data_IF_890137499537
#
_entry.id   IF_890137499537
#
_cell.length_a   1.000
_cell.length_b   1.000
_cell.length_c   1.000
_cell.angle_alpha   90.00
_cell.angle_beta   90.00
_cell.angle_gamma   90.00
#
_symmetry.space_group_name_H-M   'P 1'
#
loop_
_entity.id
_entity.type
_entity.pdbx_description
1 polymer ?
#
# COMPACT_ATOMS: atom_id res chain seq x y z
N UNK A 1 41.91 22.40 6.48
CA UNK A 1 40.31 22.64 6.94
C UNK A 1 39.78 23.76 6.55
N UNK A 2 40.08 24.24 5.52
CA UNK A 2 39.45 25.57 5.35
C UNK A 2 38.36 25.81 4.11
N UNK A 3 38.37 24.42 3.61
CA UNK A 3 37.52 24.38 2.73
C UNK A 3 36.14 23.99 2.56
N UNK A 4 35.93 23.20 3.44
CA UNK A 4 34.52 23.03 3.64
C UNK A 4 33.83 23.97 4.48
N UNK A 5 34.73 24.69 5.21
CA UNK A 5 33.71 26.11 5.97
C UNK A 5 33.40 27.04 4.83
N UNK A 6 34.29 27.05 3.80
CA UNK A 6 33.60 27.63 2.48
C UNK A 6 32.32 27.85 2.07
N UNK A 7 32.15 26.20 1.53
CA UNK A 7 30.93 25.41 1.12
C UNK A 7 29.90 25.27 1.46
N UNK A 8 30.05 24.95 2.99
CA UNK A 8 29.14 25.24 3.98
C UNK A 8 28.17 27.06 4.49
N UNK A 9 29.28 27.77 3.87
CA UNK A 9 28.80 29.01 3.82
C UNK A 9 28.63 29.85 3.00
N UNK A 10 28.75 29.24 1.57
CA UNK A 10 28.32 29.52 0.27
C UNK A 10 26.72 28.37 -0.18
N UNK A 11 26.43 27.51 0.80
CA UNK A 11 25.31 26.32 0.71
C UNK A 11 24.37 27.80 1.76
N UNK A 12 24.41 28.08 2.59
CA UNK A 12 23.84 28.57 3.98
C UNK A 12 23.14 30.13 3.33
N UNK A 13 24.14 30.62 2.45
CA UNK A 13 24.10 31.75 1.75
C UNK A 13 22.85 31.62 1.14
N UNK A 14 23.35 30.80 -0.45
CA UNK A 14 22.39 30.34 -1.32
C UNK A 14 20.93 29.86 -0.53
N UNK A 15 20.53 29.39 0.37
CA UNK A 15 19.25 28.67 0.92
C UNK A 15 19.15 30.43 1.72
N UNK A 16 19.58 31.17 2.32
CA UNK A 16 19.33 32.41 2.84
C UNK A 16 18.62 33.28 1.95
N UNK A 17 19.21 33.08 0.63
CA UNK A 17 18.49 34.33 -0.60
C UNK A 17 17.80 33.34 -1.80
N UNK A 18 17.29 32.11 -0.85
CA UNK A 18 15.78 31.69 -2.08
C UNK A 18 15.28 32.35 -1.87
N UNK A 19 14.46 33.30 -2.60
CA UNK A 19 13.42 34.22 -2.24
C UNK A 19 11.96 33.20 -2.53
N UNK A 20 11.07 33.66 -1.69
CA UNK A 20 10.06 32.88 -1.76
C UNK A 20 9.28 32.51 -3.14
N UNK A 21 9.11 33.31 -4.05
CA UNK A 21 8.80 33.71 -5.50
C UNK A 21 9.69 31.88 -6.06
N UNK A 22 10.71 32.09 -6.10
CA UNK A 22 11.78 30.76 -6.23
C UNK A 22 11.79 29.24 -5.62
N UNK A 23 11.33 29.64 -4.12
CA UNK A 23 11.17 28.42 -3.76
C UNK A 23 9.54 28.25 -3.96
N UNK A 24 8.43 28.90 -4.42
CA UNK A 24 7.39 28.74 -4.91
C UNK A 24 7.76 28.03 -6.34
N UNK A 25 8.05 28.57 -7.21
CA UNK A 25 8.32 28.17 -8.47
C UNK A 25 8.78 26.74 -8.82
N UNK A 26 9.94 26.63 -7.80
CA UNK A 26 10.38 25.10 -7.67
C UNK A 26 9.46 23.64 -7.16
N UNK A 27 8.66 24.53 -6.17
CA UNK A 27 7.57 23.85 -5.70
C UNK A 27 6.22 23.57 -6.54
N UNK A 28 6.37 24.14 -7.72
CA UNK A 28 5.73 24.47 -8.86
C UNK A 28 5.73 23.79 -9.76
N UNK A 29 7.06 23.05 -10.03
CA UNK A 29 7.56 21.80 -10.78
C UNK A 29 7.54 21.19 -10.55
N UNK A 30 7.58 20.24 -9.56
CA UNK A 30 7.12 18.99 -8.99
C UNK A 30 5.84 18.82 -9.36
N UNK A 31 4.28 19.79 -9.45
CA UNK A 31 3.21 19.54 -9.58
C UNK A 31 2.68 19.76 -10.79
N UNK A 32 3.38 20.69 -11.79
CA UNK A 32 3.02 20.78 -13.21
C UNK A 32 2.93 19.59 -14.52
N UNK A 33 3.57 18.80 -14.04
CA UNK A 33 3.38 17.62 -14.86
C UNK A 33 2.03 16.54 -14.53
N UNK A 34 1.23 16.51 -15.88
CA UNK A 34 0.11 15.97 -15.26
C UNK A 34 0.10 14.38 -16.76
N UNK A 35 0.26 13.52 -16.32
CA UNK A 35 0.25 12.69 -14.62
C UNK A 35 1.84 13.06 -13.91
N UNK A 36 2.17 13.24 -12.39
CA UNK A 36 3.75 13.18 -11.99
C UNK A 36 3.74 12.46 -12.37
N UNK A 37 5.31 12.14 -12.66
CA UNK A 37 6.28 10.87 -12.76
C UNK A 37 6.28 9.79 -11.18
N UNK A 38 6.30 10.58 -9.91
CA UNK A 38 5.90 9.57 -8.86
C UNK A 38 4.99 8.74 -9.15
N UNK A 39 3.17 9.31 -9.73
CA UNK A 39 2.29 8.74 -9.74
C UNK A 39 2.43 7.95 -10.88
N UNK A 40 3.21 7.78 -12.32
CA UNK A 40 3.04 6.99 -13.27
C UNK A 40 4.05 5.96 -12.84
N UNK A 41 4.97 6.36 -11.95
CA UNK A 41 6.49 4.82 -11.12
C UNK A 41 5.15 4.44 -10.17
N UNK A 42 4.48 5.02 -9.86
CA UNK A 42 3.57 3.81 -8.90
C UNK A 42 2.77 2.92 -9.24
N UNK A 43 2.73 1.90 -8.53
CA UNK A 43 2.19 0.31 -8.92
C UNK A 43 0.45 0.23 -9.04
N UNK A 44 0.30 1.13 -8.12
CA UNK A 44 -1.00 1.77 -7.16
C UNK A 44 -1.98 2.68 -8.08
N UNK A 45 -1.15 3.76 -9.13
CA UNK A 45 -1.69 4.79 -9.86
C UNK A 45 -2.02 5.65 -8.34
N UNK A 46 -0.89 5.67 -7.21
CA UNK A 46 -1.18 6.37 -6.28
C UNK A 46 -1.16 7.91 -6.08
N UNK A 47 -2.31 8.77 -6.03
CA UNK A 47 -2.52 10.43 -6.05
C UNK A 47 -1.87 10.89 -5.12
N UNK A 48 -0.01 10.71 -5.27
CA UNK A 48 0.58 10.97 -4.50
C UNK A 48 0.25 13.08 -3.92
N UNK A 49 0.38 13.55 -4.80
CA UNK A 49 -0.32 15.14 -4.56
C UNK A 49 -1.17 15.44 -3.56
N UNK A 50 -2.52 14.60 -4.06
CA UNK A 50 -3.42 15.19 -2.75
C UNK A 50 -3.01 14.30 -1.65
N UNK A 51 -2.19 13.01 -1.71
CA UNK A 51 -2.09 12.58 -0.11
C UNK A 51 -0.53 13.44 0.21
N UNK A 52 -0.01 13.97 -0.59
CA UNK A 52 1.26 15.00 0.04
C UNK A 52 0.73 16.19 0.86
N UNK A 53 -0.96 17.25 -0.10
CA UNK A 53 -0.90 17.92 0.29
C UNK A 53 -1.76 17.45 1.67
N UNK A 54 -2.49 16.98 2.14
CA UNK A 54 -3.50 16.32 2.99
C UNK A 54 -2.56 16.06 4.35
N UNK A 55 -1.51 15.36 3.60
CA UNK A 55 -0.47 15.55 5.21
C UNK A 55 0.19 17.08 5.38
N UNK A 56 0.34 18.07 4.32
CA UNK A 56 0.71 19.17 4.98
C UNK A 56 0.01 20.10 5.41
N UNK A 57 -0.97 20.13 5.25
CA UNK A 57 -2.33 20.39 5.76
C UNK A 57 -2.88 20.18 7.30
N UNK A 58 -1.99 19.00 7.50
CA UNK A 58 -2.13 18.24 8.67
C UNK A 58 -3.62 17.29 9.10
N UNK A 59 -3.80 17.32 7.81
CA UNK A 59 -5.65 16.51 7.64
C UNK A 59 -4.88 14.90 7.30
N UNK A 60 -4.57 14.55 8.53
CA UNK A 60 -4.03 13.17 8.03
C UNK A 60 -5.28 12.01 8.42
N UNK A 61 -6.12 12.17 8.66
CA UNK A 61 -7.79 11.11 8.29
C UNK A 61 -7.52 11.54 6.65
N UNK A 62 -7.67 12.51 6.30
CA UNK A 62 -7.68 12.67 5.07
C UNK A 62 -6.33 12.15 3.62
N UNK A 63 -5.17 12.14 4.08
CA UNK A 63 -4.28 11.99 3.87
C UNK A 63 -4.86 10.26 3.76
N UNK A 64 -5.34 9.39 4.98
CA UNK A 64 -5.38 8.05 4.76
C UNK A 64 -6.28 7.44 4.21
N UNK A 65 -7.28 8.33 3.80
CA UNK A 65 -8.47 7.94 2.68
C UNK A 65 -7.79 7.77 1.53
N UNK A 66 -7.18 8.77 0.75
CA UNK A 66 -6.23 8.76 -0.23
C UNK A 66 -5.14 7.66 -0.35
N UNK A 67 -4.81 7.25 0.22
CA UNK A 67 -4.10 5.48 0.42
C UNK A 67 -4.65 4.23 0.47
N UNK A 68 -6.43 4.43 1.11
CA UNK A 68 -6.94 3.66 1.14
C UNK A 68 -8.00 3.31 0.22
N UNK A 69 -7.76 4.23 -1.01
CA UNK A 69 -8.52 4.09 -2.26
C UNK A 69 -7.38 3.75 -3.35
N UNK A 70 -6.19 3.84 -3.14
CA UNK A 70 -5.27 3.04 -3.67
C UNK A 70 -4.63 1.86 -4.04
N UNK A 71 -4.26 1.57 -2.48
CA UNK A 71 -3.85 0.56 -1.95
C UNK A 71 -4.44 -0.39 -1.29
N UNK A 72 -4.36 -1.60 -1.67
CA UNK A 72 -5.27 -2.98 -1.26
C UNK A 72 -4.95 -3.07 -0.50
N UNK A 73 -4.13 -3.07 0.55
CA UNK A 73 -3.35 -3.13 2.31
C UNK A 73 -2.32 -1.96 2.33
N UNK A 74 -3.20 -1.09 2.49
CA UNK A 74 -1.87 0.01 2.71
C UNK A 74 -1.38 0.21 4.45
N UNK A 75 -1.25 -0.70 4.74
CA UNK A 75 -0.68 -1.29 6.39
C UNK A 75 0.44 -1.85 5.88
N UNK A 76 0.34 -2.99 4.89
CA UNK A 76 1.46 -3.55 4.84
C UNK A 76 2.19 -3.23 3.28
N UNK A 77 1.00 -2.50 2.58
CA UNK A 77 2.49 -2.18 1.15
C UNK A 77 3.25 -0.91 1.72
N UNK A 78 2.65 -0.30 2.78
CA UNK A 78 3.30 1.03 3.37
C UNK A 78 5.02 0.42 3.97
N UNK A 79 4.69 -0.84 4.29
CA UNK A 79 6.08 -1.40 4.81
C UNK A 79 7.19 -2.29 3.21
N UNK A 80 6.61 -3.12 2.85
CA UNK A 80 7.20 -3.69 1.83
C UNK A 80 7.31 -3.38 0.57
N UNK A 81 6.54 -1.97 -0.05
CA UNK A 81 6.82 -1.19 -1.04
C UNK A 81 8.69 -0.32 -1.33
N UNK A 82 9.30 -0.75 -2.28
CA UNK A 82 10.27 -0.23 -2.76
C UNK A 82 10.38 1.23 -3.33
N UNK A 83 9.24 1.85 -3.08
CA UNK A 83 9.26 3.20 -3.45
C UNK A 83 9.34 3.55 -4.83
N UNK A 84 9.46 3.42 -5.69
CA UNK A 84 9.58 3.94 -7.34
C UNK A 84 9.55 5.04 -7.33
N UNK A 85 8.52 5.46 -6.80
CA UNK A 85 7.89 7.06 -6.70
C UNK A 85 9.23 8.04 -5.94
N UNK A 86 9.43 7.54 -5.62
CA UNK A 86 11.10 8.39 -4.76
C UNK A 86 12.13 8.09 -5.78
N UNK A 87 12.05 7.33 -6.35
CA UNK A 87 13.32 7.37 -7.32
C UNK A 87 13.18 8.38 -8.28
N UNK A 88 12.03 8.01 -8.94
CA UNK A 88 10.94 9.35 -10.03
C UNK A 88 10.67 10.54 -9.58
N UNK A 89 11.05 10.96 -8.70
CA UNK A 89 10.99 11.83 -8.11
C UNK A 89 11.86 13.23 -8.54
N UNK A 90 10.90 14.25 -9.25
CA UNK A 90 11.41 15.94 -9.62
C UNK A 90 12.47 16.16 -9.28
N UNK A 91 12.54 16.15 -7.65
CA UNK A 91 12.85 17.07 -6.41
C UNK A 91 14.32 16.37 -6.32
N UNK A 92 14.69 15.10 -7.04
CA UNK A 92 15.98 14.43 -6.93
C UNK A 92 16.86 15.28 -7.06
N UNK A 93 16.99 15.83 -8.25
CA UNK A 93 17.86 17.14 -8.22
C UNK A 93 18.06 18.60 -7.58
N UNK A 94 16.81 18.74 -7.07
CA UNK A 94 16.59 19.78 -6.38
C UNK A 94 17.08 20.07 -4.58
N UNK A 95 17.70 18.77 -4.16
CA UNK A 95 18.11 18.53 -2.85
C UNK A 95 17.24 17.36 -2.24
N UNK A 96 17.19 16.37 -3.18
CA UNK A 96 16.61 14.86 -2.83
C UNK A 96 14.97 14.77 -3.00
N UNK A 97 14.65 13.61 -2.96
CA UNK A 97 13.40 13.00 -3.28
C UNK A 97 12.53 13.48 -2.05
N UNK A 98 10.89 13.22 -2.21
CA UNK A 98 10.08 13.42 -1.14
C UNK A 98 9.92 12.13 -0.71
N UNK A 99 10.25 11.79 0.45
CA UNK A 99 10.39 10.72 1.51
C UNK A 99 9.00 10.11 1.48
N UNK A 100 8.49 9.70 0.34
CA UNK A 100 7.34 9.14 0.44
C UNK A 100 6.75 7.97 1.04
N UNK A 101 7.89 6.71 1.72
CA UNK A 101 7.90 5.66 2.66
C UNK A 101 7.49 6.39 4.14
N UNK A 102 8.65 7.37 4.07
CA UNK A 102 8.38 8.19 5.98
C UNK A 102 7.00 8.44 6.07
N UNK A 103 6.73 9.45 5.23
CA UNK A 103 4.78 9.57 4.77
C UNK A 103 3.94 9.18 5.35
N UNK A 104 4.30 8.14 4.55
CA UNK A 104 2.63 6.47 4.83
C UNK A 104 2.90 6.11 5.77
N UNK A 105 4.18 5.74 6.04
CA UNK A 105 4.40 5.08 7.37
C UNK A 105 3.93 5.76 8.53
N UNK A 106 4.19 7.07 8.62
CA UNK A 106 4.07 7.99 9.30
C UNK A 106 2.19 8.34 9.23
N UNK A 107 1.84 8.26 8.30
CA UNK A 107 0.16 8.22 8.54
C UNK A 107 -0.50 7.23 8.83
N UNK A 108 -0.13 5.91 8.33
CA UNK A 108 -0.59 5.00 9.07
C UNK A 108 -0.56 4.53 10.22
N UNK A 109 0.40 5.13 11.05
CA UNK A 109 0.55 5.10 12.69
C UNK A 109 0.06 6.40 13.24
N UNK A 110 -0.26 7.53 12.92
CA UNK A 110 -0.73 8.32 13.22
C UNK A 110 -2.35 8.32 13.18
N UNK A 111 -3.23 7.66 12.27
CA UNK A 111 -4.48 7.32 12.43
C UNK A 111 -4.64 6.12 11.85
N UNK A 112 -5.96 5.25 12.03
CA UNK A 112 -6.76 4.61 12.02
C UNK A 112 -7.63 4.57 10.94
N UNK A 113 -8.38 3.31 10.32
CA UNK A 113 -8.86 3.43 9.11
C UNK A 113 -9.91 4.31 8.64
N UNK A 114 -9.77 4.68 7.93
CA UNK A 114 -10.81 6.12 7.43
C UNK A 114 -12.25 5.81 6.78
N UNK A 115 -12.22 5.09 5.84
CA UNK A 115 -13.03 4.97 4.61
C UNK A 115 -13.82 3.32 5.13
N UNK A 116 -14.80 3.86 4.92
CA UNK A 116 -16.47 2.52 4.89
C UNK A 116 -16.90 3.08 3.32
N UNK A 117 -16.13 2.12 2.29
CA UNK A 117 -16.92 1.94 0.86
C UNK A 117 -18.45 2.15 1.32
N UNK A 118 -18.99 3.14 0.72
CA UNK A 118 -20.63 2.77 0.01
C UNK A 118 -20.86 1.76 -0.38
N UNK A 119 -21.99 0.59 0.13
CA UNK A 119 -22.38 -0.68 0.16
C UNK A 119 -23.13 -0.47 -1.07
N UNK A 120 -22.57 -1.39 -2.36
CA UNK A 120 -22.97 -1.66 -3.59
C UNK A 120 -23.96 -2.74 -3.59
N UNK A 121 -24.74 -2.47 -4.30
CA UNK A 121 -25.66 -3.97 -4.39
C UNK A 121 -24.47 -5.68 -4.87
N UNK A 122 -25.05 -6.07 -4.01
CA UNK A 122 -24.16 -7.73 -4.67
C UNK A 122 -23.99 -7.99 -5.75
N UNK A 123 -22.95 -8.23 -6.91
CA UNK A 123 -23.05 -8.89 -8.05
C UNK A 123 -23.80 -9.96 -8.08
N UNK A 124 -23.97 -11.04 -9.23
CA UNK A 124 -24.97 -12.40 -9.05
C UNK A 124 -23.29 -13.38 -8.76
N UNK A 125 -22.57 -12.68 -9.40
CA UNK A 125 -20.63 -14.01 -9.48
C UNK A 125 -20.65 -13.77 -8.71
N UNK A 126 -20.61 -15.07 -7.65
CA UNK A 126 -19.28 -15.19 -7.08
C UNK A 126 -18.24 -15.88 -7.02
N UNK A 127 -17.11 -15.09 -6.43
CA UNK A 127 -15.82 -15.20 -6.85
C UNK A 127 -14.82 -15.81 -5.49
N UNK A 128 -13.79 -17.21 -5.78
CA UNK A 128 -12.68 -17.75 -5.39
C UNK A 128 -11.75 -16.93 -4.81
N UNK A 129 -11.17 -17.10 -4.00
CA UNK A 129 -9.67 -16.95 -4.14
C UNK A 129 -8.89 -18.01 -3.61
N UNK A 130 -8.55 -19.10 -3.80
CA UNK A 130 -7.08 -19.99 -3.05
C UNK A 130 -5.75 -19.34 -3.00
N UNK A 131 -5.65 -19.36 -1.72
CA UNK A 131 -4.42 -18.60 -0.94
C UNK A 131 -4.87 -17.28 -0.46
N UNK A 132 -4.21 -16.99 0.56
CA UNK A 132 -4.02 -15.71 1.17
C UNK A 132 -2.69 -15.00 1.26
N UNK A 133 -2.05 -15.24 0.04
CA UNK A 133 -0.88 -14.42 -0.01
C UNK A 133 -1.37 -12.96 -0.72
N UNK A 134 -0.22 -12.18 -1.18
CA UNK A 134 -0.34 -10.45 -1.45
C UNK A 134 -1.36 -10.94 -2.68
N UNK A 135 -1.35 -11.31 -3.62
CA UNK A 135 -1.98 -11.33 -4.77
C UNK A 135 -3.27 -11.78 -4.27
N UNK A 136 -3.31 -13.03 -3.93
CA UNK A 136 -4.91 -13.10 -3.42
C UNK A 136 -5.69 -12.02 -2.96
N UNK A 137 -4.85 -11.37 -1.82
CA UNK A 137 -5.39 -10.62 -0.82
C UNK A 137 -5.98 -9.10 -1.61
N UNK A 138 -4.56 -8.61 -2.63
CA UNK A 138 -5.02 -7.74 -3.47
C UNK A 138 -6.14 -7.66 -4.20
N UNK A 139 -6.67 -9.32 -5.10
CA UNK A 139 -7.98 -9.28 -5.84
C UNK A 139 -8.86 -9.42 -5.03
N UNK A 140 -8.82 -10.09 -3.64
CA UNK A 140 -10.16 -9.91 -3.16
C UNK A 140 -10.59 -9.13 -3.24
N UNK A 141 -9.66 -7.76 -2.35
CA UNK A 141 -9.86 -6.16 -2.16
C UNK A 141 -10.51 -5.77 -3.54
N UNK A 142 -9.94 -5.81 -4.44
CA UNK A 142 -10.38 -5.39 -5.51
C UNK A 142 -11.75 -5.80 -6.16
N UNK A 143 -11.82 -7.26 -6.01
CA UNK A 143 -13.63 -7.62 -6.34
C UNK A 143 -14.07 -7.33 -5.36
N UNK A 144 -13.95 -6.92 -4.49
CA UNK A 144 -14.64 -6.83 -3.06
C UNK A 144 -15.57 -5.30 -3.62
N UNK A 145 -14.76 -4.71 -3.52
CA UNK A 145 -14.90 -3.46 -4.49
C UNK A 145 -15.79 -2.78 -4.90
N UNK A 146 -15.64 -3.88 -6.24
CA UNK A 146 -16.51 -3.98 -7.25
C UNK A 146 -18.13 -4.72 -7.05
N UNK A 147 -18.15 -5.40 -5.80
CA UNK A 147 -19.39 -5.50 -5.22
C UNK A 147 -19.22 -7.28 -5.56
N UNK A 148 -18.65 -7.72 -6.10
CA UNK A 148 -18.26 -9.28 -6.06
C UNK A 148 -18.55 -9.90 -4.64
N UNK A 149 -19.24 -11.02 -4.39
CA UNK A 149 -19.39 -11.77 -3.32
C UNK A 149 -17.63 -12.43 -3.51
N UNK A 150 -16.75 -12.52 -2.66
CA UNK A 150 -15.68 -13.10 -2.44
C UNK A 150 -15.49 -13.76 -1.06
N UNK A 151 -14.99 -15.15 -1.48
CA UNK A 151 -14.69 -16.35 0.07
C UNK A 151 -12.70 -16.32 -0.75
N UNK A 152 -12.05 -16.29 0.28
CA UNK A 152 -10.63 -16.62 -0.21
C UNK A 152 -10.61 -17.74 1.38
N UNK A 153 -9.50 -18.94 0.45
CA UNK A 153 -9.36 -19.98 1.24
C UNK A 153 -8.38 -19.93 1.25
N UNK A 154 -7.75 -20.56 2.79
CA UNK A 154 -6.45 -20.11 3.16
C UNK A 154 -5.91 -21.24 4.01
N UNK A 155 -4.79 -21.99 4.52
CA UNK A 155 -4.52 -23.26 5.41
C UNK A 155 -4.45 -22.15 6.50
N UNK A 156 -3.66 -21.52 7.22
CA UNK A 156 -3.47 -21.22 8.06
C UNK A 156 -3.81 -19.46 8.75
N UNK A 157 -3.17 -19.08 9.68
CA UNK A 157 -3.56 -17.84 9.93
C UNK A 157 -3.12 -16.55 8.50
N UNK A 158 -3.59 -16.24 7.73
CA UNK A 158 -3.71 -15.34 6.51
C UNK A 158 -2.57 -13.99 7.03
N UNK A 159 -2.19 -13.67 8.15
CA UNK A 159 -1.07 -12.86 8.45
C UNK A 159 -0.09 -13.32 8.77
N UNK A 160 0.15 -14.91 9.13
CA UNK A 160 1.11 -15.42 9.76
C UNK A 160 2.24 -15.89 8.31
N UNK A 161 1.16 -16.07 7.09
CA UNK A 161 2.12 -16.47 5.79
C UNK A 161 2.83 -15.11 5.26
N UNK A 162 1.96 -13.82 5.34
CA UNK A 162 2.42 -12.57 4.68
C UNK A 162 3.80 -12.54 5.88
N UNK A 163 3.80 -12.70 7.24
CA UNK A 163 4.96 -12.17 8.07
C UNK A 163 6.26 -13.31 7.85
N UNK A 164 5.64 -14.23 7.66
CA UNK A 164 6.96 -15.48 7.24
C UNK A 164 7.41 -15.07 5.60
N UNK A 165 6.49 -14.09 4.87
CA UNK A 165 6.44 -13.87 3.50
C UNK A 165 7.78 -12.41 3.13
N UNK A 166 7.24 -12.06 4.06
CA UNK A 166 8.20 -10.77 4.25
C UNK A 166 8.18 -10.06 5.29
N UNK A 167 9.90 -10.56 5.41
CA UNK A 167 10.21 -10.04 6.67
C UNK A 167 10.27 -8.63 7.42
N UNK A 168 10.43 -7.57 6.46
CA UNK A 168 9.47 -6.40 6.62
C UNK A 168 9.02 -6.08 7.31
N UNK A 169 7.53 -6.70 7.40
CA UNK A 169 6.35 -7.06 8.47
C UNK A 169 6.65 -6.76 9.51
N UNK A 170 7.68 -8.40 9.94
CA UNK A 170 8.20 -8.50 11.44
C UNK A 170 9.10 -7.84 12.22
N UNK A 171 9.65 -6.97 11.18
CA UNK A 171 10.68 -5.57 11.95
C UNK A 171 9.69 -4.72 12.27
N UNK A 172 8.76 -4.72 13.33
CA UNK A 172 8.00 -3.13 14.04
C UNK A 172 9.01 -2.70 14.43
N UNK A 173 8.99 -1.31 13.54
CA UNK A 173 9.56 -0.31 14.24
C UNK A 173 9.37 -0.31 16.38
N UNK A 174 10.42 -0.90 16.46
CA UNK A 174 10.14 -0.26 18.14
C UNK A 174 10.63 0.98 18.50
N UNK A 175 11.12 1.32 17.70
CA UNK A 175 11.83 2.84 17.53
C UNK A 175 10.66 3.60 17.98
N UNK A 176 9.32 3.63 17.50
CA UNK A 176 8.54 4.14 18.13
C UNK A 176 6.84 4.32 19.04
N UNK A 177 7.72 3.43 19.86
CA UNK A 177 6.77 2.96 20.89
C UNK A 177 5.16 1.94 20.93
N UNK A 178 4.86 2.29 19.68
CA UNK A 178 3.40 2.16 18.83
C UNK A 178 3.33 0.67 17.74
N UNK A 179 3.80 -0.57 18.79
CA UNK A 179 3.25 -1.36 18.24
C UNK A 179 2.10 -1.27 17.64
N UNK A 180 1.48 -0.91 15.96
CA UNK A 180 0.51 -1.89 15.21
C UNK A 180 0.63 -2.83 14.60
N UNK A 181 -0.60 -3.94 14.89
CA UNK A 181 -0.45 -4.68 14.22
C UNK A 181 -1.19 -4.57 12.79
N UNK A 182 -0.77 -3.93 11.44
CA UNK A 182 -1.14 -3.56 10.29
C UNK A 182 -1.49 -4.51 9.09
N UNK A 183 -0.88 -5.93 9.60
CA UNK A 183 -1.24 -6.86 9.31
C UNK A 183 -2.93 -7.34 9.02
N UNK A 184 -3.13 -7.28 10.63
CA UNK A 184 -4.47 -7.29 11.39
C UNK A 184 -5.51 -5.99 10.75
N UNK A 185 -4.90 -5.15 10.84
CA UNK A 185 -5.95 -4.14 10.44
C UNK A 185 -6.09 -3.79 9.09
N UNK A 186 -5.66 -4.39 8.20
CA UNK A 186 -5.90 -4.65 6.85
C UNK A 186 -6.32 -5.72 6.24
N UNK A 187 -6.49 -6.93 7.39
CA UNK A 187 -7.07 -8.15 7.27
C UNK A 187 -8.66 -7.49 7.60
N UNK A 188 -8.88 -6.72 8.84
CA UNK A 188 -10.10 -6.36 9.58
C UNK A 188 -10.95 -5.47 8.41
N UNK A 189 -10.24 -4.98 7.78
CA UNK A 189 -10.73 -3.84 6.41
C UNK A 189 -11.55 -5.08 5.61
N UNK A 190 -10.52 -5.96 4.95
CA UNK A 190 -11.61 -6.70 4.13
C UNK A 190 -12.30 -7.64 4.70
N UNK A 191 -12.39 -8.14 6.21
CA UNK A 191 -13.79 -8.10 6.40
C UNK A 191 -14.95 -7.28 6.67
N UNK A 192 -14.38 -6.15 6.84
CA UNK A 192 -15.55 -4.91 7.08
C UNK A 192 -15.92 -5.19 5.23
N UNK A 193 -15.12 -4.98 4.20
CA UNK A 193 -15.40 -4.79 2.95
C UNK A 193 -16.47 -6.17 2.37
N UNK A 194 -16.87 -6.94 3.26
CA UNK A 194 -17.63 -8.52 3.47
C UNK A 194 -16.61 -9.72 2.47
N UNK A 195 -15.38 -9.60 2.50
CA UNK A 195 -14.18 -10.38 2.13
C UNK A 195 -14.70 -11.60 3.30
N UNK A 196 -15.15 -12.82 2.84
CA UNK A 196 -15.10 -14.02 4.12
C UNK A 196 -14.07 -14.94 3.56
N UNK A 197 -13.66 -15.23 4.98
CA UNK A 197 -11.99 -16.40 4.74
C UNK A 197 -12.89 -17.30 5.29
N UNK A 198 -12.42 -18.17 4.58
CA UNK A 198 -12.61 -19.60 5.10
C UNK A 198 -11.36 -20.78 5.16
N UNK A 199 -11.22 -21.62 6.59
CA UNK A 199 -9.84 -22.29 6.18
C UNK A 199 -9.82 -23.62 5.47
N UNK A 200 -8.93 -24.28 4.71
CA UNK A 200 -9.21 -25.24 3.67
C UNK A 200 -7.75 -25.70 3.65
N UNK A 201 -7.58 -26.85 3.20
CA UNK A 201 -6.48 -27.55 2.27
C UNK A 201 -6.24 -27.52 1.07
N UNK A 202 -5.71 -26.45 0.70
CA UNK A 202 -5.26 -26.06 -0.35
C UNK A 202 -4.63 -27.06 -1.65
N UNK A 203 -5.69 -27.71 -1.55
CA UNK A 203 -5.29 -29.20 -3.09
C UNK A 203 -5.77 -29.32 -3.81
N UNK A 204 -5.86 -30.19 -5.07
CA UNK A 204 -6.21 -30.33 -6.15
C UNK A 204 -8.12 -30.54 -6.04
N UNK A 205 -8.59 -31.24 -5.38
CA UNK A 205 -9.88 -31.49 -4.97
C UNK A 205 -10.80 -30.15 -4.54
N UNK A 206 -9.81 -29.24 -3.51
CA UNK A 206 -10.63 -28.17 -3.06
C UNK A 206 -10.21 -27.53 -4.50
N UNK A 207 -9.53 -27.23 -5.21
CA UNK A 207 -9.67 -26.80 -6.68
C UNK A 207 -10.85 -26.95 -7.86
N UNK A 208 -10.98 -28.30 -8.19
CA UNK A 208 -11.71 -28.75 -8.17
C UNK A 208 -13.73 -28.62 -7.85
N UNK A 209 -13.74 -28.76 -6.86
CA UNK A 209 -14.69 -28.28 -5.75
C UNK A 209 -15.09 -26.63 -6.18
N UNK A 210 -14.52 -26.16 -6.09
CA UNK A 210 -14.53 -24.10 -5.92
C UNK A 210 -14.35 -23.79 -7.89
N UNK A 211 -13.82 -24.55 -8.64
CA UNK A 211 -14.64 -24.48 -10.08
C UNK A 211 -15.89 -24.80 -10.51
N UNK A 212 -16.53 -25.36 -9.21
CA UNK A 212 -17.98 -26.55 -9.64
C UNK A 212 -18.81 -25.01 -8.60
N UNK A 213 -18.34 -24.41 -7.87
CA UNK A 213 -19.23 -24.17 -6.71
C UNK A 213 -19.52 -22.49 -7.06
N UNK A 214 -18.25 -22.28 -7.75
CA UNK A 214 -17.87 -20.27 -7.81
C UNK A 214 -17.88 -19.49 -9.22
N UNK A 215 -18.48 -18.37 -10.02
CA UNK A 215 -18.22 -17.94 -11.38
C UNK A 215 -16.41 -18.12 -11.47
N UNK A 216 -15.84 -18.04 -10.97
CA UNK A 216 -14.60 -17.79 -11.11
C UNK A 216 -13.71 -17.86 -9.81
N UNK A 217 -12.78 -18.54 -10.13
CA UNK A 217 -11.72 -19.14 -9.26
C UNK A 217 -10.19 -18.67 -9.49
N UNK A 218 -9.69 -17.73 -8.23
CA UNK A 218 -8.25 -17.51 -8.65
C UNK A 218 -7.29 -17.92 -7.83
N UNK A 219 -6.58 -18.37 -8.12
CA UNK A 219 -5.13 -19.20 -7.91
C UNK A 219 -4.51 -18.23 -7.22
N UNK A 220 -4.04 -18.21 -5.67
CA UNK A 220 -2.96 -17.15 -5.55
C UNK A 220 -1.41 -18.28 -5.38
N UNK A 221 -0.62 -18.05 -6.18
CA UNK A 221 0.30 -18.97 -6.94
C UNK A 221 1.35 -19.27 -5.61
N UNK A 222 1.88 -18.25 -4.64
CA UNK A 222 2.82 -17.94 -3.72
C UNK A 222 2.05 -18.63 -2.55
N UNK A 223 0.92 -18.95 -1.97
CA UNK A 223 0.35 -19.14 -0.89
C UNK A 223 0.15 -20.68 -1.21
N UNK A 224 -0.42 -21.01 -2.54
CA UNK A 224 -0.63 -22.24 -2.87
C UNK A 224 0.57 -23.26 -3.07
N UNK A 225 1.39 -22.85 -3.89
CA UNK A 225 3.21 -23.20 -3.72
C UNK A 225 3.64 -23.81 -2.29
N UNK A 226 3.47 -22.69 -1.52
CA UNK A 226 4.01 -22.93 -0.35
C UNK A 226 3.29 -24.09 0.54
N UNK A 227 1.73 -24.47 0.22
CA UNK A 227 0.93 -25.10 1.26
C UNK A 227 0.79 -26.51 0.13
N UNK A 228 0.98 -26.61 -1.11
CA UNK A 228 1.37 -27.85 -1.82
C UNK A 228 1.75 -27.28 -3.08
N UNK A 229 3.21 -27.60 -2.93
CA UNK A 229 3.97 -27.02 -4.50
C UNK A 229 3.89 -28.34 -5.94
N UNK A 230 2.94 -29.39 -5.62
CA UNK A 230 2.42 -30.40 -6.25
C UNK A 230 1.65 -29.75 -7.19
N UNK A 231 1.00 -29.13 -7.07
CA UNK A 231 -0.49 -28.77 -7.51
C UNK A 231 -0.58 -27.41 -9.03
N UNK A 232 0.82 -26.83 -8.94
CA UNK A 232 0.70 -25.59 -10.12
C UNK A 232 2.19 -26.35 -10.79
#
# INVERSE_FOLDING_TARGET
MPQLAHYSNKLARNIAMMDQQRLHEIESHCTQESPPRCRVACPFDLDVRTFMARMAEGKQGEARKVLERHLPLPGIIARICDHPCENACLRQDLGGSVAMHGLELACMLAVGPQGRPLPLPPKKFRMAVMGAGLAGLTAAWDLSRKAYPVTVFHTGAPTEFLLTRFAALAAAPEATGIAKDFAAEDFENLTRQKVRFEQATLDAALLEKLSAEYDAVLVDADAVLAAAPDLI
#
